data_IF_736468785641
#
_entry.id   IF_736468785641
#
_cell.length_a   1.000
_cell.length_b   1.000
_cell.length_c   1.000
_cell.angle_alpha   90.00
_cell.angle_beta   90.00
_cell.angle_gamma   90.00
#
_symmetry.space_group_name_H-M   'P 1'
#
loop_
_entity.id
_entity.type
_entity.pdbx_description
1 polymer ?
#
# COMPACT_ATOMS: atom_id res chain seq x y z
N UNK A 1 -10.71 12.06 11.71
CA UNK A 1 -10.30 10.73 11.64
C UNK A 1 -11.94 9.85 11.31
N UNK A 2 -12.37 11.02 10.87
CA UNK A 2 -14.37 10.10 10.42
C UNK A 2 -14.25 10.41 8.90
N UNK A 3 -13.55 11.24 8.04
CA UNK A 3 -14.00 11.91 7.16
C UNK A 3 -12.42 11.46 6.06
N UNK A 4 -11.35 11.02 6.68
CA UNK A 4 -10.27 10.68 5.73
C UNK A 4 -10.94 9.25 4.99
N UNK A 5 -11.13 8.45 5.78
CA UNK A 5 -11.29 7.57 5.17
C UNK A 5 -12.71 7.75 3.90
N UNK A 6 -13.72 8.04 4.00
CA UNK A 6 -14.55 8.41 2.69
C UNK A 6 -14.01 8.81 1.61
N UNK A 7 -12.93 10.18 2.01
CA UNK A 7 -12.24 10.71 1.17
C UNK A 7 -11.00 9.87 -0.11
N UNK A 8 -10.36 9.00 0.59
CA UNK A 8 -9.74 8.02 0.29
C UNK A 8 -10.25 7.09 -0.64
N UNK A 9 -11.84 6.40 -0.30
CA UNK A 9 -12.15 5.88 -1.01
C UNK A 9 -12.66 6.35 -2.13
N UNK A 10 -13.36 7.72 -1.91
CA UNK A 10 -13.76 8.30 -3.27
C UNK A 10 -12.75 9.14 -4.14
N UNK A 11 -11.38 9.29 -4.08
CA UNK A 11 -10.16 9.19 -4.40
C UNK A 11 -10.03 8.16 -4.87
N UNK A 12 -10.24 6.95 -4.42
CA UNK A 12 -9.75 5.33 -5.51
C UNK A 12 -10.81 5.17 -6.34
N UNK A 13 -11.97 5.67 -6.46
CA UNK A 13 -13.24 5.64 -7.03
C UNK A 13 -13.30 6.31 -8.57
N UNK A 14 -12.59 7.41 -7.91
CA UNK A 14 -12.68 8.87 -9.07
C UNK A 14 -11.55 8.53 -10.20
N UNK A 15 -9.91 7.88 -9.33
CA UNK A 15 -9.08 7.72 -10.38
C UNK A 15 -9.26 6.28 -10.79
N UNK A 16 -9.81 5.32 -10.32
CA UNK A 16 -10.52 3.98 -11.16
C UNK A 16 -11.12 4.46 -12.45
N UNK A 17 -12.25 4.86 -11.80
CA UNK A 17 -13.14 5.61 -13.07
C UNK A 17 -12.40 6.34 -14.04
N UNK A 18 -11.19 7.39 -13.64
CA UNK A 18 -10.33 8.08 -14.68
C UNK A 18 -9.74 7.44 -15.50
N UNK A 19 -9.23 5.73 -15.24
CA UNK A 19 -8.18 5.12 -15.33
C UNK A 19 -8.76 4.25 -16.70
N UNK A 20 -9.77 3.87 -15.93
CA UNK A 20 -10.98 3.25 -16.73
C UNK A 20 -11.78 3.67 -18.23
N UNK A 21 -12.24 4.81 -18.09
CA UNK A 21 -12.41 5.93 -19.02
C UNK A 21 -11.46 6.21 -20.14
N UNK A 22 -10.57 6.65 -20.02
CA UNK A 22 -8.92 6.76 -20.38
C UNK A 22 -8.24 5.24 -20.57
N UNK A 23 -8.98 4.25 -20.75
CA UNK A 23 -8.53 2.93 -21.40
C UNK A 23 -6.81 3.02 -21.03
N UNK A 24 -6.39 3.44 -20.09
CA UNK A 24 -5.32 3.62 -19.54
C UNK A 24 -4.98 2.15 -18.42
N UNK A 25 -3.38 1.13 -18.41
CA UNK A 25 -3.78 0.59 -17.62
C UNK A 25 -3.67 1.03 -16.01
N UNK A 26 -4.33 0.43 -14.93
CA UNK A 26 -4.72 0.75 -13.86
C UNK A 26 -3.54 0.48 -13.31
N UNK A 27 -2.52 1.84 -12.34
CA UNK A 27 -1.48 1.64 -11.58
C UNK A 27 -1.31 0.59 -10.41
N UNK A 28 -2.91 0.29 -9.65
CA UNK A 28 -3.43 -0.74 -8.57
C UNK A 28 -3.51 -2.14 -9.31
N UNK A 29 -3.05 -3.06 -8.64
CA UNK A 29 -3.41 -4.68 -8.92
C UNK A 29 -4.74 -5.05 -9.30
N UNK A 30 -4.97 -4.90 -9.88
CA UNK A 30 -6.31 -5.76 -10.90
C UNK A 30 -6.94 -6.97 -10.48
N UNK A 31 -6.33 -7.61 -9.73
CA UNK A 31 -7.00 -9.13 -9.44
C UNK A 31 -6.61 -8.47 -7.73
N UNK A 32 -7.75 -9.87 -7.36
CA UNK A 32 -7.89 -10.22 -5.95
C UNK A 32 -6.47 -10.70 -5.14
N UNK A 33 -5.53 -11.59 -5.98
CA UNK A 33 -4.65 -11.90 -5.12
C UNK A 33 -3.64 -10.47 -5.06
N UNK A 34 -3.49 -9.33 -5.70
CA UNK A 34 -2.86 -8.13 -5.48
C UNK A 34 -3.10 -7.48 -4.63
N UNK A 35 -4.92 -7.51 -4.67
CA UNK A 35 -5.84 -6.62 -3.27
C UNK A 35 -5.41 -7.73 -2.11
N UNK A 36 -4.92 -8.81 -1.90
CA UNK A 36 -5.09 -9.96 -0.78
C UNK A 36 -3.55 -9.57 -0.48
N UNK A 37 -2.43 -9.11 -1.48
CA UNK A 37 -0.83 -8.80 -1.13
C UNK A 37 -0.74 -7.46 -0.19
N UNK A 38 -1.81 -6.38 -0.65
CA UNK A 38 -1.67 -5.05 -0.20
C UNK A 38 -2.21 -5.34 1.36
N UNK A 39 -3.06 -5.88 1.52
CA UNK A 39 -3.84 -6.52 2.68
C UNK A 39 -2.10 -7.11 3.79
N UNK A 40 -1.54 -8.27 3.37
CA UNK A 40 -0.69 -8.84 3.82
C UNK A 40 0.16 -8.25 3.78
N UNK A 41 1.11 -6.95 3.27
CA UNK A 41 1.37 -6.49 3.52
C UNK A 41 1.48 -5.17 5.05
N UNK A 42 0.42 -5.00 4.91
CA UNK A 42 0.22 -3.87 6.03
C UNK A 42 -0.29 -4.84 7.56
N UNK A 43 -0.72 -5.74 7.36
CA UNK A 43 -0.35 -6.89 8.94
C UNK A 43 0.91 -7.44 8.73
N UNK A 44 1.83 -7.30 8.02
CA UNK A 44 3.29 -8.01 8.12
C UNK A 44 3.68 -6.57 8.93
N UNK A 45 3.74 -4.98 7.97
CA UNK A 45 4.12 -4.22 8.52
C UNK A 45 3.38 -4.16 10.47
N UNK A 46 1.99 -3.88 10.20
CA UNK A 46 1.99 -4.26 11.82
C UNK A 46 2.06 -5.28 12.64
N UNK A 47 2.72 -5.57 12.46
CA UNK A 47 2.89 -7.45 13.39
C UNK A 47 4.36 -7.11 13.88
N UNK A 48 4.86 -6.55 12.77
CA UNK A 48 6.60 -6.16 13.09
C UNK A 48 6.35 -5.48 14.04
N UNK A 49 5.95 -4.37 13.54
CA UNK A 49 5.62 -3.17 14.70
C UNK A 49 5.35 -3.56 15.82
N UNK A 50 4.38 -4.47 16.17
CA UNK A 50 3.65 -4.68 17.46
C UNK A 50 5.10 -5.36 18.07
N UNK A 51 5.45 -6.48 17.63
CA UNK A 51 7.06 -7.29 18.25
C UNK A 51 7.81 -6.36 18.41
N UNK A 52 8.23 -5.10 18.12
CA UNK A 52 9.31 -3.90 18.18
C UNK A 52 10.48 -4.43 17.73
N UNK A 53 10.22 -5.09 16.15
CA UNK A 53 11.34 -5.27 15.76
C UNK A 53 11.66 -4.57 14.32
N UNK A 54 12.85 -3.71 14.52
CA UNK A 54 13.17 -3.07 13.38
C UNK A 54 14.80 -3.50 12.94
N UNK A 55 15.09 -3.63 11.74
CA UNK A 55 16.04 -3.07 11.30
C UNK A 55 16.79 -2.09 10.62
N UNK A 56 17.87 -1.36 10.96
CA UNK A 56 18.35 -0.15 10.91
C UNK A 56 18.92 -0.52 9.27
N UNK A 57 18.01 -0.88 8.33
CA UNK A 57 18.60 -0.79 6.59
C UNK A 57 19.82 0.39 6.20
N UNK A 58 20.03 1.14 7.07
CA UNK A 58 20.53 2.25 6.44
C UNK A 58 22.26 2.23 7.68
N UNK A 59 21.72 1.59 8.58
CA UNK A 59 22.92 1.23 9.06
C UNK A 59 24.28 -0.11 8.81
N UNK A 60 23.14 -1.07 7.95
CA UNK A 60 23.61 -2.13 7.56
C UNK A 60 23.99 -1.99 6.01
N UNK A 61 23.38 -0.83 5.08
CA UNK A 61 24.38 -0.58 3.86
C UNK A 61 25.26 -0.14 4.31
N UNK A 62 25.50 1.19 5.48
CA UNK A 62 27.17 1.84 6.24
C UNK A 62 28.00 0.97 6.19
N UNK A 63 27.60 -0.17 6.80
CA UNK A 63 28.80 -1.50 7.01
C UNK A 63 28.63 -2.36 5.66
N UNK A 64 28.43 -2.64 4.73
CA UNK A 64 28.37 -3.48 3.84
C UNK A 64 29.12 -2.55 2.69
N UNK A 65 28.69 -1.48 2.76
CA UNK A 65 29.41 -0.81 1.51
C UNK A 65 30.42 0.88 1.95
#
# INVERSE_FOLDING_TARGET
>A
MNGQVLLALVTGIVAGAIFAALEVPIPAPPNVAGVVGIVGLYLGFRGVEALGYSVDMLAVFRALF
#
